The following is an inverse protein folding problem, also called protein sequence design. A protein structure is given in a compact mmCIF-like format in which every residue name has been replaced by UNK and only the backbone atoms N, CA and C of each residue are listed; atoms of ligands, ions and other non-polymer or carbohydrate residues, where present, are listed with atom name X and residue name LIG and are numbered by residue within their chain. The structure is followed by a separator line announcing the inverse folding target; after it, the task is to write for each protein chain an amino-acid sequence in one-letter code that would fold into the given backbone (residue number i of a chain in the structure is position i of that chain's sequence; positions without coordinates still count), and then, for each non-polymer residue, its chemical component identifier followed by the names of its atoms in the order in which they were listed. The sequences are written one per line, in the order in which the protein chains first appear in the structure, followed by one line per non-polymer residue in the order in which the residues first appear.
data_IF_308084533028
#
_entry.id   IF_308084533028
#
_cell.length_a   1.000
_cell.length_b   1.000
_cell.length_c   1.000
_cell.angle_alpha   90.00
_cell.angle_beta   90.00
_cell.angle_gamma   90.00
#
_symmetry.space_group_name_H-M   'P 1'
#
loop_
_entity.id
_entity.type
_entity.pdbx_description
1 polymer ?
#
# COMPACT_ATOMS: atom_id res chain seq x y z
N UNK A 1 10.89 -16.04 67.25
CA UNK A 1 10.21 -15.84 66.22
C UNK A 1 9.91 -15.39 64.80
N UNK A 2 10.31 -15.25 63.96
CA UNK A 2 10.75 -14.57 62.68
C UNK A 2 9.51 -14.45 61.88
N UNK A 3 9.32 -12.48 61.83
CA UNK A 3 8.02 -12.60 60.84
C UNK A 3 8.48 -12.33 59.49
N UNK A 4 8.37 -12.70 58.74
CA UNK A 4 8.74 -12.72 57.19
C UNK A 4 7.61 -11.73 56.81
N UNK A 5 8.22 -10.73 55.93
CA UNK A 5 7.66 -10.02 55.77
C UNK A 5 7.76 -10.66 53.81
N UNK A 6 6.32 -10.67 53.38
CA UNK A 6 5.93 -10.89 52.32
C UNK A 6 5.92 -9.75 51.64
N UNK A 7 6.83 -8.98 50.70
CA UNK A 7 6.58 -7.96 49.59
C UNK A 7 5.87 -8.24 48.50
N UNK A 8 4.78 -8.28 48.49
CA UNK A 8 3.90 -8.39 47.17
C UNK A 8 4.31 -7.42 46.15
N UNK A 9 5.06 -7.79 44.93
CA UNK A 9 5.48 -7.04 43.94
C UNK A 9 4.17 -6.84 43.01
N UNK A 10 3.60 -5.97 43.14
CA UNK A 10 2.76 -5.62 41.97
C UNK A 10 2.71 -5.21 40.28
N UNK A 11 3.40 -6.17 39.32
CA UNK A 11 3.40 -5.65 38.63
C UNK A 11 2.12 -5.10 37.19
N UNK A 12 2.93 -4.13 37.39
CA UNK A 12 2.00 -3.32 36.20
C UNK A 12 2.18 -3.89 34.93
N UNK A 13 0.73 -4.06 34.63
CA UNK A 13 0.69 -4.11 33.36
C UNK A 13 1.04 -3.34 32.34
N UNK A 14 2.26 -3.61 31.63
CA UNK A 14 2.90 -2.47 30.71
C UNK A 14 1.77 -2.44 29.47
N UNK A 15 1.14 -1.47 29.35
CA UNK A 15 -0.15 -1.79 28.10
C UNK A 15 0.72 -1.67 26.40
N UNK A 16 0.76 -2.79 26.27
CA UNK A 16 1.33 -2.50 25.01
C UNK A 16 -0.05 -1.96 24.20
N UNK A 17 0.27 -0.60 23.40
CA UNK A 17 -0.65 -0.46 22.66
C UNK A 17 -0.60 -1.62 21.61
N UNK A 18 -1.86 -2.21 21.31
CA UNK A 18 -2.21 -3.15 20.17
C UNK A 18 -2.84 -1.73 18.89
N UNK A 19 -1.58 -1.58 18.48
CA UNK A 19 -2.30 -0.85 17.15
C UNK A 19 -3.14 -1.49 16.32
N UNK A 20 -4.53 -1.28 16.58
CA UNK A 20 -5.43 -2.04 15.61
C UNK A 20 -5.45 -1.62 14.10
N UNK A 21 -5.23 -2.51 13.63
CA UNK A 21 -4.98 -2.37 12.04
C UNK A 21 -6.26 -2.08 11.78
N UNK A 22 -6.52 -1.00 10.99
CA UNK A 22 -7.41 -0.61 10.26
C UNK A 22 -8.11 -2.08 9.46
N UNK A 23 -8.97 -1.96 10.16
CA UNK A 23 -10.09 -2.96 9.11
C UNK A 23 -10.49 -2.66 7.72
N UNK A 24 -9.63 -2.69 6.53
CA UNK A 24 -10.18 -2.34 5.62
C UNK A 24 -11.23 -3.25 5.05
N UNK A 25 -12.08 -2.73 4.48
CA UNK A 25 -13.47 -3.13 4.01
C UNK A 25 -13.92 -2.67 2.31
N UNK A 26 -15.30 -2.89 1.83
CA UNK A 26 -15.78 -2.47 0.67
C UNK A 26 -16.26 -1.43 0.56
N UNK A 27 -16.41 -0.50 2.40
CA UNK A 27 -17.21 0.72 2.36
C UNK A 27 -15.96 1.69 2.46
N UNK A 28 -14.75 1.44 2.64
CA UNK A 28 -13.94 2.27 3.41
C UNK A 28 -12.72 2.31 2.07
N UNK A 29 -12.60 1.73 0.71
CA UNK A 29 -11.55 1.59 0.23
C UNK A 29 -12.16 2.11 -1.27
N UNK A 30 -11.31 3.25 -1.60
CA UNK A 30 -10.95 3.15 -3.30
C UNK A 30 -9.82 1.94 -3.67
N UNK A 31 -10.53 1.45 -4.95
CA UNK A 31 -9.56 1.10 -5.56
C UNK A 31 -8.69 1.35 -6.41
N UNK A 32 -7.75 1.34 -7.38
CA UNK A 32 -7.51 1.36 -8.80
C UNK A 32 -7.19 0.27 -9.65
N UNK A 33 -7.64 0.14 -11.10
CA UNK A 33 -7.24 -0.71 -11.78
C UNK A 33 -6.43 0.25 -13.19
N UNK A 34 -5.34 -0.17 -13.28
CA UNK A 34 -4.84 -0.29 -14.57
C UNK A 34 -4.87 -1.39 -16.00
N UNK A 35 -5.51 -1.03 -16.88
CA UNK A 35 -5.36 -2.12 -17.95
C UNK A 35 -4.91 -2.30 -19.08
N UNK A 36 -4.34 -3.04 -19.48
CA UNK A 36 -3.10 -2.72 -20.17
C UNK A 36 -3.83 -3.16 -22.10
N UNK A 37 -3.03 -2.79 -22.61
CA UNK A 37 -3.76 -3.25 -24.25
C UNK A 37 -3.08 -4.54 -24.18
N UNK A 38 -1.87 -4.92 -23.79
CA UNK A 38 -1.97 -6.53 -24.03
C UNK A 38 -0.72 -6.85 -22.89
N UNK A 39 -0.67 -8.20 -23.08
CA UNK A 39 0.37 -8.85 -21.94
C UNK A 39 1.22 -9.05 -23.02
N UNK A 40 2.03 -8.26 -23.76
CA UNK A 40 3.70 -8.45 -23.96
C UNK A 40 4.77 -7.33 -23.16
N UNK A 41 5.82 -7.46 -22.92
CA UNK A 41 6.52 -6.16 -21.93
C UNK A 41 6.06 -4.98 -22.63
N UNK A 42 5.93 -4.52 -23.57
CA UNK A 42 5.82 -3.02 -23.73
C UNK A 42 4.29 -3.12 -23.00
N UNK A 43 3.23 -3.15 -23.17
CA UNK A 43 2.18 -3.14 -23.10
C UNK A 43 2.37 -3.13 -21.22
N UNK A 44 3.20 -3.96 -20.73
CA UNK A 44 3.29 -4.57 -19.36
C UNK A 44 4.12 -3.42 -18.31
N UNK A 45 5.00 -2.55 -19.42
CA UNK A 45 5.85 -1.16 -18.97
C UNK A 45 4.73 -0.22 -19.24
N UNK A 46 4.46 -0.06 -20.06
CA UNK A 46 3.41 1.34 -20.61
C UNK A 46 2.09 1.61 -19.20
N UNK A 47 1.75 0.24 -19.09
CA UNK A 47 0.68 -0.15 -17.94
C UNK A 47 1.43 0.76 -16.52
N UNK A 48 2.37 0.25 -16.29
CA UNK A 48 3.06 0.97 -14.88
C UNK A 48 3.18 2.69 -15.34
N UNK A 49 3.51 2.88 -16.32
CA UNK A 49 3.89 4.47 -16.36
C UNK A 49 2.51 5.01 -16.28
N UNK A 50 1.35 4.66 -17.15
CA UNK A 50 0.22 4.95 -16.89
C UNK A 50 -0.44 5.07 -15.23
N UNK A 51 0.08 4.14 -14.66
CA UNK A 51 -0.68 3.70 -13.23
C UNK A 51 0.64 5.12 -12.22
N UNK A 52 1.73 4.89 -12.63
CA UNK A 52 2.40 6.16 -11.82
C UNK A 52 1.98 7.60 -11.85
N UNK A 53 1.53 7.89 -13.00
CA UNK A 53 1.18 9.37 -13.67
C UNK A 53 -0.53 9.19 -12.60
N UNK A 54 -1.35 8.50 -13.06
CA UNK A 54 -2.42 8.36 -12.25
C UNK A 54 -2.36 8.44 -10.74
N UNK A 55 -1.42 7.76 -10.13
CA UNK A 55 -1.70 7.91 -8.45
C UNK A 55 -0.50 9.04 -8.27
N UNK A 56 0.06 9.57 -8.69
CA UNK A 56 0.63 11.16 -8.37
C UNK A 56 -1.13 12.55 -8.91
N UNK A 57 -1.26 11.81 -9.70
CA UNK A 57 -2.27 13.03 -9.85
C UNK A 57 -3.15 12.31 -8.55
N UNK A 58 -4.07 11.55 -8.63
CA UNK A 58 -4.81 11.59 -7.63
C UNK A 58 -4.10 11.54 -6.36
N UNK A 59 -3.13 11.37 -5.78
CA UNK A 59 -2.61 11.63 -4.79
C UNK A 59 -2.54 13.42 -4.43
N UNK A 60 -2.62 14.20 -5.51
CA UNK A 60 -2.65 15.39 -4.90
C UNK A 60 -4.33 16.10 -4.98
N UNK A 61 -5.21 15.12 -5.81
CA UNK A 61 -6.67 15.58 -5.62
C UNK A 61 -6.99 15.64 -4.30
N UNK A 62 -6.83 14.15 -3.62
CA UNK A 62 -6.89 13.32 -2.77
C UNK A 62 -6.43 13.76 -1.25
N UNK A 63 -5.53 14.89 -1.12
CA UNK A 63 -4.98 15.24 0.18
C UNK A 63 -6.31 16.03 0.96
N UNK A 64 -7.48 16.35 0.54
CA UNK A 64 -8.19 17.26 1.29
C UNK A 64 -9.09 16.21 1.26
N UNK A 65 -9.16 14.81 1.16
CA UNK A 65 -10.21 13.58 1.21
C UNK A 65 -10.54 13.08 2.60
N UNK A 66 -11.55 13.37 3.11
CA UNK A 66 -11.48 13.20 4.49
C UNK A 66 -12.09 11.47 4.77
N UNK A 67 -12.67 11.24 3.88
CA UNK A 67 -13.39 9.68 3.84
C UNK A 67 -13.82 8.85 2.24
N UNK A 68 -13.49 7.91 2.31
CA UNK A 68 -14.39 7.35 0.87
C UNK A 68 -15.52 7.98 0.09
N UNK A 69 -16.20 8.36 0.62
CA UNK A 69 -17.40 9.46 -0.17
C UNK A 69 -16.60 10.20 -0.83
N UNK A 70 -16.11 11.19 0.08
CA UNK A 70 -15.34 12.22 -0.20
C UNK A 70 -14.50 12.17 -1.21
N UNK A 71 -13.75 10.98 -0.99
CA UNK A 71 -13.06 10.69 -2.23
C UNK A 71 -13.30 10.44 -3.49
N UNK A 72 -14.31 9.78 -3.49
CA UNK A 72 -15.53 9.09 -4.60
C UNK A 72 -15.66 10.44 -5.50
N UNK A 73 -16.52 11.20 -4.64
CA UNK A 73 -16.90 12.82 -5.29
C UNK A 73 -15.66 13.87 -6.02
N UNK A 74 -14.53 13.95 -5.42
CA UNK A 74 -13.16 14.30 -5.87
C UNK A 74 -12.82 13.60 -7.37
N UNK A 75 -12.94 12.00 -7.41
CA UNK A 75 -12.44 11.53 -8.11
C UNK A 75 -13.55 11.62 -9.60
N UNK A 76 -14.58 11.33 -9.29
CA UNK A 76 -15.96 11.87 -10.09
C UNK A 76 -15.99 13.06 -11.05
N UNK A 77 -15.49 13.72 -10.03
CA UNK A 77 -15.55 15.30 -10.67
C UNK A 77 -14.47 15.54 -11.27
N UNK A 78 -13.00 14.89 -11.57
CA UNK A 78 -11.83 15.22 -12.00
C UNK A 78 -11.43 13.98 -12.65
N UNK A 79 -12.39 12.86 -13.74
CA UNK A 79 -12.35 11.77 -14.33
C UNK A 79 -11.62 12.15 -15.40
N UNK A 80 -11.96 13.78 -16.03
CA UNK A 80 -11.54 13.81 -17.41
C UNK A 80 -9.63 14.46 -17.45
N UNK A 81 -9.81 15.05 -16.06
CA UNK A 81 -8.25 15.56 -15.61
C UNK A 81 -7.32 14.69 -15.88
N UNK A 82 -7.57 13.40 -14.69
CA UNK A 82 -7.24 11.86 -14.49
C UNK A 82 -6.66 11.33 -16.13
N UNK A 83 -7.66 11.00 -16.74
CA UNK A 83 -7.46 10.97 -18.11
C UNK A 83 -6.46 11.60 -19.29
N UNK A 84 -6.66 12.79 -18.82
CA UNK A 84 -5.46 13.69 -19.31
C UNK A 84 -4.09 13.27 -19.26
N UNK A 85 -3.60 13.33 -17.57
CA UNK A 85 -2.37 13.06 -16.94
C UNK A 85 -2.36 11.64 -17.44
N UNK A 86 -3.18 10.71 -17.68
CA UNK A 86 -3.03 8.97 -18.17
C UNK A 86 -2.73 8.85 -19.63
N UNK A 87 -3.68 9.67 -20.56
CA UNK A 87 -2.49 9.97 -21.95
C UNK A 87 -1.39 10.54 -22.35
N UNK A 88 -1.17 11.45 -21.10
CA UNK A 88 0.28 12.20 -21.30
C UNK A 88 1.54 10.86 -20.87
N UNK A 89 0.91 10.22 -20.38
CA UNK A 89 1.94 9.02 -19.77
C UNK A 89 1.91 7.69 -21.41
N UNK A 90 1.03 7.63 -21.75
CA UNK A 90 0.98 7.19 -23.44
C UNK A 90 1.72 7.98 -24.12
N UNK A 91 1.66 9.55 -24.04
CA UNK A 91 2.17 10.19 -25.45
C UNK A 91 3.98 9.75 -25.24
N UNK A 92 4.37 9.84 -23.65
CA UNK A 92 5.60 9.57 -23.30
C UNK A 92 6.31 8.22 -23.80
N UNK A 93 5.43 7.27 -24.16
CA UNK A 93 6.07 6.28 -24.17
C UNK A 93 5.94 5.63 -25.57
N UNK A 94 6.08 6.77 -26.68
CA UNK A 94 5.97 6.69 -28.42
C UNK A 94 4.74 5.66 -28.55
N UNK A 95 3.46 5.93 -27.76
CA UNK A 95 2.37 5.56 -28.73
C UNK A 95 1.25 5.87 -28.95
N UNK A 96 0.49 5.61 -29.52
CA UNK A 96 -0.77 6.61 -29.75
C UNK A 96 -2.18 6.37 -29.29
N UNK A 97 -1.66 5.15 -28.61
CA UNK A 97 -3.42 4.72 -27.38
C UNK A 97 -3.79 5.68 -27.08
N UNK A 98 -5.03 5.84 -26.51
CA UNK A 98 -6.18 6.51 -26.07
C UNK A 98 -6.24 5.85 -24.49
N UNK A 99 -6.45 6.42 -23.50
CA UNK A 99 -7.08 6.28 -22.35
C UNK A 99 -8.18 6.48 -21.90
N UNK A 100 -8.98 5.87 -21.42
CA UNK A 100 -10.05 5.73 -20.64
C UNK A 100 -10.07 5.76 -19.11
N UNK A 101 -10.57 6.49 -18.30
CA UNK A 101 -10.94 6.62 -17.14
C UNK A 101 -12.34 6.48 -16.67
N UNK A 102 -12.63 5.76 -15.69
CA UNK A 102 -14.24 5.46 -14.88
C UNK A 102 -14.17 5.13 -13.23
N UNK A 103 -15.05 5.99 -12.84
CA UNK A 103 -15.31 5.42 -11.46
C UNK A 103 -16.36 4.68 -11.41
N UNK A 104 -16.06 3.33 -10.33
CA UNK A 104 -17.16 2.41 -10.64
C UNK A 104 -17.44 1.02 -9.55
N UNK A 105 -18.48 0.33 -9.40
CA UNK A 105 -18.21 -1.16 -9.26
C UNK A 105 -17.85 -1.77 -9.68
N UNK A 106 -16.61 -2.62 -9.23
CA UNK A 106 -16.26 -3.72 -10.02
C UNK A 106 -15.58 -5.22 -9.29
N UNK A 107 -15.51 -6.36 -9.46
CA UNK A 107 -14.97 -7.19 -8.93
C UNK A 107 -13.72 -7.57 -8.75
N UNK A 108 -12.84 -7.79 -7.26
CA UNK A 108 -11.94 -7.87 -7.10
C UNK A 108 -11.45 -9.69 -6.64
N UNK A 109 -10.25 -10.16 -6.91
CA UNK A 109 -10.38 -11.14 -6.02
C UNK A 109 -9.73 -10.81 -4.64
N UNK A 110 -9.28 -11.93 -4.01
CA UNK A 110 -8.49 -12.29 -2.96
C UNK A 110 -7.35 -11.66 -3.14
N UNK A 111 -6.87 -10.10 -2.66
CA UNK A 111 -5.25 -9.85 -2.98
C UNK A 111 -4.80 -9.72 -1.40
N UNK A 112 -3.37 -10.17 -0.82
CA UNK A 112 -2.80 -9.35 0.05
C UNK A 112 -1.50 -8.66 -0.13
N UNK A 113 -1.65 -7.53 0.49
CA UNK A 113 -0.80 -6.69 0.73
C UNK A 113 0.42 -6.88 1.76
N UNK A 114 1.45 -7.52 1.90
CA UNK A 114 2.15 -7.19 3.09
C UNK A 114 1.81 -8.19 4.35
N UNK A 115 1.06 -7.62 5.34
CA UNK A 115 0.57 -8.11 6.50
C UNK A 115 -1.17 -8.10 6.44
N UNK A 116 -1.22 -7.13 5.06
CA UNK A 116 -2.80 -7.01 5.35
C UNK A 116 -3.52 -7.64 4.19
N UNK A 117 -4.67 -8.50 4.13
CA UNK A 117 -5.42 -9.10 3.11
C UNK A 117 -6.79 -8.34 2.84
N UNK A 118 -6.92 -8.23 1.88
CA UNK A 118 -8.33 -7.66 1.23
C UNK A 118 -9.35 -8.24 0.84
N UNK A 119 -10.47 -8.84 1.10
CA UNK A 119 -11.24 -10.16 0.88
C UNK A 119 -11.76 -10.25 -0.63
N UNK A 120 -12.10 -11.05 -1.53
CA UNK A 120 -12.46 -11.13 -2.84
C UNK A 120 -13.86 -10.03 -2.64
N UNK A 121 -14.64 -9.80 -3.28
CA UNK A 121 -15.91 -8.41 -3.63
C UNK A 121 -15.92 -7.97 -4.53
N UNK A 122 -16.65 -6.90 -4.47
CA UNK A 122 -17.15 -5.75 -5.37
C UNK A 122 -16.75 -4.32 -4.69
N UNK A 123 -15.88 -3.81 -5.11
CA UNK A 123 -15.47 -2.58 -4.65
C UNK A 123 -15.35 -1.35 -5.37
N UNK A 124 -15.88 0.32 -5.41
CA UNK A 124 -15.70 1.13 -5.99
C UNK A 124 -13.82 1.16 -6.56
N UNK A 125 -13.75 1.48 -7.46
CA UNK A 125 -12.60 1.57 -8.13
C UNK A 125 -12.41 2.47 -9.26
N UNK A 126 -11.27 3.25 -9.11
CA UNK A 126 -10.83 3.69 -10.64
C UNK A 126 -10.68 2.52 -11.57
N UNK A 127 -11.08 3.20 -12.75
CA UNK A 127 -10.48 2.42 -13.81
C UNK A 127 -10.04 3.09 -14.73
N UNK A 128 -8.70 2.51 -15.34
CA UNK A 128 -8.29 3.17 -16.35
C UNK A 128 -7.54 1.85 -17.71
N UNK A 129 -8.89 1.98 -18.34
CA UNK A 129 -8.20 1.48 -19.73
C UNK A 129 -7.37 2.30 -20.95
N UNK A 130 -6.50 1.24 -21.33
CA UNK A 130 -5.17 1.48 -22.24
C UNK A 130 -5.23 1.04 -23.66
N UNK A 131 -6.26 1.73 -24.73
CA UNK A 131 -6.20 1.23 -25.84
C UNK A 131 -7.42 0.15 -25.69
N UNK A 132 -7.13 -1.36 -26.35
CA UNK A 132 -8.20 -2.36 -26.36
C UNK A 132 -8.13 -3.04 -25.07
N UNK A 133 -7.26 -2.47 -23.53
CA UNK A 133 -7.59 -3.13 -22.59
C UNK A 133 -7.86 -4.79 -22.22
N UNK A 134 -7.18 -5.49 -23.08
CA UNK A 134 -6.65 -7.07 -23.33
C UNK A 134 -5.85 -7.59 -22.20
N UNK A 135 -5.05 -7.03 -21.93
CA UNK A 135 -3.55 -7.16 -20.97
C UNK A 135 -4.42 -7.55 -19.29
N UNK A 136 -3.49 -7.99 -18.71
CA UNK A 136 -3.50 -8.22 -17.41
C UNK A 136 -3.52 -6.47 -16.47
N UNK A 137 -4.32 -6.94 -15.32
CA UNK A 137 -5.14 -6.20 -14.24
C UNK A 137 -3.34 -5.87 -14.04
N UNK A 138 -3.29 -4.85 -13.83
CA UNK A 138 -2.68 -3.82 -12.04
C UNK A 138 -3.71 -3.97 -11.28
N UNK A 139 -3.08 -4.40 -9.61
CA UNK A 139 -4.26 -4.02 -8.56
C UNK A 139 -3.48 -3.12 -7.64
N UNK A 140 -4.19 -1.75 -7.03
CA UNK A 140 -3.97 -0.56 -6.00
C UNK A 140 -4.97 -0.49 -5.31
N UNK A 141 -4.89 0.38 -4.08
CA UNK A 141 -5.56 1.25 -3.13
C UNK A 141 -5.41 2.25 -3.55
N UNK A 142 -6.48 3.04 -3.90
CA UNK A 142 -6.62 4.44 -4.39
C UNK A 142 -6.48 5.27 -2.66
N UNK A 143 -7.43 4.75 -2.03
CA UNK A 143 -7.92 5.48 -1.53
C UNK A 143 -8.46 4.28 0.21
N UNK A 144 -7.68 4.80 1.32
CA UNK A 144 -6.46 5.43 1.94
C UNK A 144 -5.75 4.79 1.02
N UNK A 145 -4.19 6.04 0.53
CA UNK A 145 -3.35 5.43 -0.04
C UNK A 145 -2.52 4.34 0.45
N UNK A 146 -2.59 2.70 -0.13
CA UNK A 146 -1.98 1.58 0.60
C UNK A 146 -1.23 1.28 -1.04
N UNK A 147 -0.28 1.35 -1.16
CA UNK A 147 0.23 0.56 -2.25
C UNK A 147 1.44 -0.10 -1.90
N UNK A 148 2.12 -1.20 -2.21
CA UNK A 148 3.33 -1.95 -1.75
C UNK A 148 4.45 -0.92 -1.44
N UNK A 149 4.18 0.04 -2.76
CA UNK A 149 5.53 0.72 -2.72
C UNK A 149 5.65 1.69 -1.46
N UNK A 150 4.28 2.09 -0.82
CA UNK A 150 4.02 3.04 0.17
C UNK A 150 4.27 2.12 1.48
N UNK A 151 4.25 0.92 1.67
CA UNK A 151 4.03 0.48 2.76
C UNK A 151 5.57 0.22 3.25
N UNK A 152 6.31 -0.09 2.21
CA UNK A 152 7.81 0.05 2.45
C UNK A 152 8.21 1.52 2.98
N UNK A 153 7.68 2.21 2.33
CA UNK A 153 7.77 3.96 2.57
C UNK A 153 7.19 4.18 3.78
N UNK A 154 5.57 4.04 4.08
CA UNK A 154 5.23 4.42 5.26
C UNK A 154 5.96 3.79 6.26
N UNK A 155 6.79 2.53 6.36
CA UNK A 155 7.17 2.32 7.62
C UNK A 155 8.84 2.85 7.65
N UNK A 156 9.12 3.53 6.20
CA UNK A 156 10.61 4.24 6.65
C UNK A 156 10.26 5.29 6.98
N UNK A 157 8.84 6.39 6.39
CA UNK A 157 8.70 7.59 7.50
C UNK A 157 8.20 7.59 8.76
N UNK A 158 7.76 6.34 9.05
CA UNK A 158 7.47 6.10 10.35
C UNK A 158 8.91 6.17 11.59
N UNK A 159 9.93 5.27 10.67
CA UNK A 159 10.84 5.19 11.42
C UNK A 159 11.57 6.33 11.74
N UNK A 160 11.40 7.02 10.50
CA UNK A 160 12.06 8.67 10.42
C UNK A 160 11.15 9.64 10.85
N UNK A 161 10.34 9.64 11.71
CA UNK A 161 9.36 10.22 12.53
C UNK A 161 9.19 10.26 13.74
N UNK A 162 10.13 8.81 14.09
CA UNK A 162 10.06 8.47 15.41
C UNK A 162 11.34 9.40 16.26
N UNK A 163 10.84 10.03 17.53
CA UNK A 163 11.99 10.88 17.95
C UNK A 163 13.36 9.71 18.22
N UNK A 164 14.35 11.13 17.85
CA UNK A 164 15.67 10.03 18.07
C UNK A 164 15.65 9.54 19.57
N UNK A 165 15.21 8.06 20.07
CA UNK A 165 15.17 7.51 20.88
C UNK A 165 16.95 6.95 21.22
N UNK A 166 17.11 7.36 22.65
CA UNK A 166 18.55 7.56 22.52
C UNK A 166 19.33 5.56 22.23
N UNK A 167 20.02 6.07 21.17
CA UNK A 167 20.96 4.51 20.73
C UNK A 167 21.83 4.39 21.87
N UNK A 168 21.43 4.14 22.79
CA UNK A 168 22.04 3.53 24.12
C UNK A 168 21.94 2.14 24.60
N UNK A 169 20.44 1.80 24.36
CA UNK A 169 20.26 0.79 24.48
C UNK A 169 20.11 -0.55 23.75
N UNK A 170 20.22 -0.63 22.76
CA UNK A 170 20.82 -1.96 21.64
C UNK A 170 21.81 -2.25 21.64
N UNK A 171 22.72 -2.41 22.68
CA UNK A 171 23.69 -3.21 23.14
C UNK A 171 23.33 -4.15 23.96
N UNK A 172 22.98 -5.27 22.92
CA UNK A 172 23.05 -6.60 23.55
C UNK A 172 23.89 -7.21 24.00
N UNK A 173 24.30 -8.10 25.11
CA UNK A 173 25.49 -8.47 24.99
C UNK A 173 25.72 -9.70 24.33
N UNK A 174 27.01 -9.48 22.92
CA UNK A 174 27.41 -10.48 22.34
C UNK A 174 27.85 -11.89 23.78
N UNK A 175 27.26 -12.62 23.54
CA UNK A 175 27.59 -13.76 24.35
C UNK A 175 28.41 -14.78 23.26
N UNK A 176 29.79 -14.81 23.63
CA UNK A 176 30.75 -15.50 23.31
C UNK A 176 30.85 -16.89 23.96
N UNK A 177 29.82 -17.68 23.33
CA UNK A 177 30.39 -19.16 23.22
C UNK A 177 30.30 -19.54 22.00
N UNK A 178 31.79 -20.01 21.99
CA UNK A 178 32.61 -20.59 21.12
C UNK A 178 31.96 -22.10 20.99
N UNK A 179 31.86 -22.70 19.67
CA UNK A 179 31.68 -24.10 19.09
C UNK A 179 32.14 -24.42 17.91
N UNK A 180 33.45 -24.99 17.55
CA UNK A 180 33.90 -25.51 16.58
C UNK A 180 33.12 -25.84 15.45
N UNK A 181 33.98 -24.88 13.94
CA UNK A 181 33.30 -25.98 12.99
C UNK A 181 33.54 -27.23 12.94
N UNK A 182 32.75 -28.18 12.35
CA UNK A 182 32.89 -29.01 11.47
C UNK A 182 31.93 -29.19 10.36
N UNK A 183 32.61 -28.68 9.01
CA UNK A 183 31.66 -29.09 7.77
C UNK A 183 31.85 -31.01 7.54
N UNK A 184 31.00 -31.14 7.23
CA UNK A 184 30.97 -32.51 6.76
C UNK A 184 30.06 -32.16 5.48
N UNK A 185 30.98 -32.78 4.27
CA UNK A 185 30.66 -32.69 2.82
C UNK A 185 29.67 -34.42 2.52
N UNK A 186 28.77 -34.40 2.44
CA UNK A 186 28.07 -35.61 1.47
C UNK A 186 26.97 -35.14 0.39
#
# INVERSE_FOLDING_TARGET
MAFICLSAAVARPSGAREDAAPAYNSSNLIRLHVVAPGDDAQSQRLKLAVRDAVLEETGKLLQSAEDARDAARILQGNLSHIETSANAAVARSGTSYRTRAGLGMFPFPNVSYGSASLPAGDYLALKVEIGPALGANWWCVLFPPLCPVDLDRARILELAAAPPGNLDSLRAPIRSGGRLFTLEFA
#
